data_IF_072371075218
#
_entry.id   IF_072371075218
#
_cell.length_a   1.000
_cell.length_b   1.000
_cell.length_c   1.000
_cell.angle_alpha   90.00
_cell.angle_beta   90.00
_cell.angle_gamma   90.00
#
_symmetry.space_group_name_H-M   'P 1'
#
loop_
_entity.id
_entity.type
_entity.pdbx_description
1 polymer ?
#
# COMPACT_ATOMS: atom_id res chain seq x y z
N UNK A 1 -15.11 -5.32 2.22
CA UNK A 1 -14.27 -4.28 1.70
C UNK A 1 -14.41 -3.32 2.14
N UNK A 2 -13.22 -2.33 2.76
CA UNK A 2 -13.36 -1.72 3.93
C UNK A 2 -12.94 -0.51 3.50
N UNK A 3 -12.87 0.15 4.59
CA UNK A 3 -12.56 2.13 4.27
C UNK A 3 -11.85 2.67 5.40
N UNK A 4 -10.73 2.68 5.37
CA UNK A 4 -9.81 3.01 5.74
C UNK A 4 -9.70 4.89 6.38
N UNK A 5 -10.04 4.86 7.70
CA UNK A 5 -10.46 6.47 8.36
C UNK A 5 -9.51 6.69 8.87
N UNK A 6 -8.15 7.75 8.29
CA UNK A 6 -7.14 8.16 9.43
C UNK A 6 -7.34 9.72 9.69
N UNK A 7 -7.56 9.54 11.38
CA UNK A 7 -7.51 11.26 12.19
C UNK A 7 -7.19 11.13 13.02
N UNK A 8 -6.15 11.95 13.66
CA UNK A 8 -5.95 12.52 15.10
C UNK A 8 -6.73 12.76 15.94
N UNK A 9 -8.32 12.97 15.80
CA UNK A 9 -8.96 13.88 16.63
C UNK A 9 -9.97 12.63 16.92
N UNK A 10 -9.52 13.08 18.43
CA UNK A 10 -10.54 11.49 18.96
C UNK A 10 -12.16 11.91 19.14
N UNK A 11 -12.00 12.92 19.35
CA UNK A 11 -13.68 14.06 19.80
C UNK A 11 -14.48 13.66 18.79
N UNK A 12 -13.89 14.15 17.65
CA UNK A 12 -15.25 14.27 16.55
C UNK A 12 -14.97 13.07 15.87
N UNK A 13 -13.71 12.18 15.49
CA UNK A 13 -13.56 11.23 14.70
C UNK A 13 -14.95 10.04 15.22
N UNK A 14 -15.58 9.81 16.16
CA UNK A 14 -16.42 8.74 16.52
C UNK A 14 -17.52 9.15 15.53
N UNK A 15 -18.21 10.72 15.62
CA UNK A 15 -19.18 11.22 15.32
C UNK A 15 -19.00 11.22 13.43
N UNK A 16 -17.54 11.43 12.78
CA UNK A 16 -16.99 11.22 11.60
C UNK A 16 -17.55 9.58 10.90
N UNK A 17 -17.52 8.50 11.77
CA UNK A 17 -17.25 7.28 11.42
C UNK A 17 -19.11 6.78 11.37
N UNK A 18 -19.28 7.33 12.62
CA UNK A 18 -21.35 6.70 12.64
C UNK A 18 -21.49 7.52 11.35
N UNK A 19 -21.34 8.92 11.14
CA UNK A 19 -21.61 9.31 9.37
C UNK A 19 -21.34 8.81 8.49
N UNK A 20 -20.26 8.33 7.93
CA UNK A 20 -19.93 7.59 7.53
C UNK A 20 -20.62 5.57 7.15
N UNK A 21 -20.44 5.52 8.09
CA UNK A 21 -21.19 4.12 8.71
C UNK A 21 -22.89 3.90 8.08
N UNK A 22 -23.70 5.27 7.88
CA UNK A 22 -24.75 5.39 7.46
C UNK A 22 -24.60 4.95 5.65
N UNK A 23 -23.60 5.24 5.78
CA UNK A 23 -23.79 4.77 3.62
C UNK A 23 -23.66 2.77 3.42
N UNK A 24 -23.60 2.53 4.77
CA UNK A 24 -23.47 0.85 4.15
C UNK A 24 -22.26 0.35 4.12
N UNK A 25 -20.86 1.32 4.51
CA UNK A 25 -19.80 0.91 4.19
C UNK A 25 -19.00 0.55 5.55
N UNK A 26 -18.21 -0.21 5.50
CA UNK A 26 -17.39 -1.18 6.93
C UNK A 26 -16.32 -0.22 6.79
N UNK A 27 -16.30 1.02 8.15
CA UNK A 27 -15.46 1.84 8.66
C UNK A 27 -14.33 1.31 9.56
N UNK A 28 -12.86 1.39 9.01
CA UNK A 28 -11.77 1.45 10.05
C UNK A 28 -11.57 2.14 10.15
N UNK A 29 -11.42 2.58 11.69
CA UNK A 29 -10.28 4.19 11.88
C UNK A 29 -9.34 3.97 12.91
N UNK A 30 -8.17 4.47 12.30
CA UNK A 30 -7.11 4.65 13.12
C UNK A 30 -6.05 6.03 13.35
N UNK A 31 -5.49 5.79 14.16
CA UNK A 31 -4.47 7.33 14.09
C UNK A 31 -3.64 7.09 12.82
N UNK A 32 -2.85 7.95 12.06
CA UNK A 32 -1.97 7.80 10.85
C UNK A 32 -0.72 7.71 11.28
N UNK A 33 -0.05 6.85 12.77
CA UNK A 33 0.78 6.92 13.35
C UNK A 33 1.75 5.55 12.83
N UNK A 34 2.78 5.64 12.70
CA UNK A 34 3.45 4.35 11.83
C UNK A 34 3.99 3.70 13.05
N UNK A 35 4.06 2.14 12.89
CA UNK A 35 3.53 1.40 11.90
C UNK A 35 2.26 1.20 11.53
N UNK A 36 1.49 1.31 12.60
CA UNK A 36 0.07 1.03 12.95
C UNK A 36 -0.34 1.13 11.62
N UNK A 37 -0.85 2.49 11.09
CA UNK A 37 -1.67 2.44 10.05
C UNK A 37 -1.55 1.66 8.75
N UNK A 38 -0.26 1.59 8.77
CA UNK A 38 0.41 0.36 7.09
C UNK A 38 -0.43 -1.07 7.65
N UNK A 39 0.20 -1.31 8.73
CA UNK A 39 -0.51 -3.09 8.94
C UNK A 39 -1.34 -3.11 8.78
N UNK A 40 -2.68 -1.89 9.44
CA UNK A 40 -3.90 -1.79 9.21
C UNK A 40 -4.47 -1.62 7.99
N UNK A 41 -3.87 -0.96 6.91
CA UNK A 41 -4.02 -0.81 5.66
C UNK A 41 -4.04 -2.11 4.85
N UNK A 42 -2.86 -3.21 4.93
CA UNK A 42 -1.98 -3.83 4.68
C UNK A 42 -3.39 -5.64 4.80
N UNK A 43 -3.45 -5.33 5.99
CA UNK A 43 -4.64 -6.42 6.20
C UNK A 43 -6.11 -6.23 5.60
N UNK A 44 -6.65 -4.55 5.79
CA UNK A 44 -7.86 -4.41 5.66
C UNK A 44 -8.21 -4.50 4.41
N UNK A 45 -6.94 -4.15 3.71
CA UNK A 45 -6.84 -3.79 1.81
C UNK A 45 -8.26 -2.80 1.46
N UNK A 46 -8.66 -1.81 2.25
CA UNK A 46 -9.38 -0.68 1.68
C UNK A 46 -9.55 -0.44 0.49
N UNK A 47 -10.57 -0.11 -0.41
CA UNK A 47 -11.11 0.41 -1.40
C UNK A 47 -10.80 1.87 -1.08
N UNK A 48 -10.84 2.64 -0.22
CA UNK A 48 -10.83 4.31 -0.26
C UNK A 48 -10.14 4.46 1.21
N UNK A 49 -9.47 5.28 1.53
CA UNK A 49 -8.88 6.36 2.31
C UNK A 49 -9.05 7.32 2.44
N UNK A 50 -9.54 7.59 3.75
CA UNK A 50 -9.59 9.31 3.89
C UNK A 50 -8.65 9.70 5.35
N UNK A 51 -8.51 10.60 4.87
CA UNK A 51 -7.08 11.19 6.05
C UNK A 51 -7.48 12.74 6.01
N UNK A 52 -7.00 12.71 7.68
CA UNK A 52 -7.46 13.88 7.64
C UNK A 52 -6.15 15.25 7.85
N UNK A 53 -6.29 16.18 7.73
CA UNK A 53 -5.48 17.34 7.54
C UNK A 53 -5.08 18.57 9.02
N UNK A 54 -6.20 18.21 9.40
CA UNK A 54 -6.32 19.45 10.28
C UNK A 54 -5.58 19.18 11.58
N UNK A 55 -5.27 18.50 12.37
CA UNK A 55 -4.05 18.30 13.58
C UNK A 55 -3.31 18.32 13.27
N UNK A 56 -2.33 17.37 12.05
CA UNK A 56 -0.90 17.27 11.88
C UNK A 56 -0.81 17.01 10.01
N UNK A 57 -0.80 18.01 9.49
CA UNK A 57 -0.53 18.96 8.17
C UNK A 57 0.67 18.14 7.58
N UNK A 58 2.00 18.30 8.09
CA UNK A 58 2.92 17.47 7.28
C UNK A 58 2.70 16.02 8.16
N UNK A 59 2.34 15.42 8.46
CA UNK A 59 2.59 13.77 8.85
C UNK A 59 1.23 13.75 8.36
N UNK A 60 0.27 13.68 7.94
CA UNK A 60 -0.97 13.25 7.22
C UNK A 60 -0.53 13.36 5.85
N UNK A 61 0.20 14.54 5.15
CA UNK A 61 0.94 14.56 4.06
C UNK A 61 2.08 13.35 3.83
N UNK A 62 2.74 13.07 4.54
CA UNK A 62 3.83 11.68 4.53
C UNK A 62 2.97 10.54 4.26
N UNK A 63 1.93 10.36 5.38
CA UNK A 63 0.98 9.24 5.54
C UNK A 63 0.56 9.07 4.05
N UNK A 64 0.05 10.29 3.39
CA UNK A 64 -0.92 9.87 2.20
C UNK A 64 0.40 9.58 1.26
N UNK A 65 1.38 10.32 1.03
CA UNK A 65 2.32 10.03 0.09
C UNK A 65 3.15 8.57 -0.11
N UNK A 66 3.22 7.79 1.53
CA UNK A 66 3.34 6.82 1.64
C UNK A 66 2.30 5.75 1.03
N UNK A 67 1.24 5.73 1.66
CA UNK A 67 -0.40 5.14 0.93
C UNK A 67 -0.17 5.10 -0.38
N UNK A 68 0.08 6.36 -1.20
CA UNK A 68 -0.10 6.30 -2.75
C UNK A 68 1.03 5.33 -3.44
N UNK A 69 2.14 5.12 -2.77
CA UNK A 69 3.31 4.66 -2.75
C UNK A 69 3.06 2.72 -2.76
N UNK A 70 2.56 2.77 -1.60
CA UNK A 70 2.54 1.62 -1.21
C UNK A 70 1.83 0.34 -2.26
N UNK A 71 2.08 -0.72 -2.28
CA UNK A 71 1.40 -1.46 -3.57
C UNK A 71 0.04 -1.99 -3.33
N UNK A 72 0.19 -2.14 -1.97
CA UNK A 72 -1.32 -3.01 -1.33
C UNK A 72 -2.83 -1.61 -1.65
N UNK A 73 -2.17 -0.61 -1.42
CA UNK A 73 -3.02 0.39 -1.35
C UNK A 73 -3.26 1.50 -2.58
N UNK A 74 -2.34 1.05 -3.55
CA UNK A 74 -1.99 2.15 -4.70
C UNK A 74 -3.66 1.81 -5.50
N UNK A 75 -4.32 0.77 -5.28
CA UNK A 75 -5.47 1.16 -6.33
C UNK A 75 -6.78 1.42 -5.13
N UNK A 76 -6.29 1.63 -3.45
CA UNK A 76 -7.65 2.78 -2.98
C UNK A 76 -7.86 4.36 -3.55
N UNK A 77 -8.91 4.73 -3.58
CA UNK A 77 -8.70 5.90 -3.88
C UNK A 77 -9.10 6.71 -2.17
N UNK A 78 -7.87 7.94 -2.68
CA UNK A 78 -7.37 8.84 -1.66
C UNK A 78 -8.31 10.11 -1.50
N UNK A 79 -8.69 9.98 0.14
CA UNK A 79 -9.90 11.60 -0.28
C UNK A 79 -9.21 12.59 1.21
N UNK A 80 -8.41 13.26 0.98
CA UNK A 80 -7.85 14.44 1.80
C UNK A 80 -9.12 15.19 2.76
N UNK A 81 -9.12 15.67 3.49
CA UNK A 81 -10.02 16.10 4.34
C UNK A 81 -9.25 17.56 5.28
N UNK A 82 -9.85 18.55 4.98
CA UNK A 82 -9.29 20.13 6.28
C UNK A 82 -8.33 20.43 5.52
N UNK A 83 -7.55 19.87 4.27
CA UNK A 83 -6.47 20.99 4.12
C UNK A 83 -6.19 21.95 4.05
N UNK A 84 -5.57 22.40 4.65
CA UNK A 84 -5.42 23.91 5.35
C UNK A 84 -5.13 24.51 3.52
N UNK A 85 -5.24 25.98 3.06
CA UNK A 85 -4.83 26.67 2.27
C UNK A 85 -3.61 26.68 1.68
N UNK A 86 -2.72 26.83 2.83
CA UNK A 86 -1.54 27.05 2.50
C UNK A 86 -0.60 25.91 1.94
N UNK A 87 -1.41 24.63 2.50
CA UNK A 87 -0.81 23.46 1.95
C UNK A 87 -1.44 22.41 0.36
N UNK A 88 -2.36 23.39 -0.21
CA UNK A 88 -3.11 23.15 -1.18
C UNK A 88 -2.28 22.72 -2.51
N UNK A 89 -1.31 23.32 -2.71
CA UNK A 89 -0.16 23.45 -3.93
C UNK A 89 0.84 22.60 -3.71
N UNK A 90 1.54 22.47 -2.20
CA UNK A 90 2.13 21.44 -1.96
C UNK A 90 1.38 19.44 -2.57
N UNK A 91 0.55 19.87 -1.95
CA UNK A 91 -0.57 18.35 -1.78
C UNK A 91 -1.26 18.44 -3.38
N UNK A 92 -0.86 19.46 -4.06
CA UNK A 92 -1.89 18.94 -5.65
C UNK A 92 -0.44 18.35 -6.21
N UNK A 93 0.72 19.15 -6.26
CA UNK A 93 1.97 18.68 -6.91
C UNK A 93 2.22 17.32 -5.86
N UNK A 94 2.65 16.94 -4.64
CA UNK A 94 3.16 15.44 -4.26
C UNK A 94 1.94 14.15 -4.73
N UNK A 95 0.60 14.83 -4.53
CA UNK A 95 -0.21 13.70 -4.19
C UNK A 95 -1.56 14.10 -5.42
N UNK A 96 -1.13 13.42 -6.73
CA UNK A 96 -1.80 14.26 -7.77
C UNK A 96 -3.06 13.32 -7.85
N UNK A 97 -2.88 11.99 -7.41
CA UNK A 97 -3.88 11.33 -7.60
C UNK A 97 -4.86 11.24 -6.49
N UNK A 98 -4.91 11.91 -5.42
CA UNK A 98 -5.48 12.32 -4.08
C UNK A 98 -6.60 13.27 -4.46
N UNK A 99 -7.87 12.82 -3.82
CA UNK A 99 -8.92 14.27 -4.51
C UNK A 99 -9.18 14.62 -3.05
N UNK A 100 -9.38 15.89 -3.04
CA UNK A 100 -9.80 16.72 -1.59
C UNK A 100 -11.22 16.71 -1.45
N UNK A 101 -11.64 16.50 -0.77
CA UNK A 101 -13.13 16.26 -0.55
C UNK A 101 -13.52 17.17 1.14
N UNK A 102 -15.05 17.77 1.19
CA UNK A 102 -15.64 18.24 2.59
C UNK A 102 -16.00 17.02 3.05
N UNK A 103 -16.12 17.20 4.42
CA UNK A 103 -16.85 16.10 5.27
C UNK A 103 -18.66 15.83 4.65
N UNK A 104 -19.09 16.61 3.62
CA UNK A 104 -20.20 16.61 3.25
C UNK A 104 -20.54 15.61 2.11
N UNK A 105 -19.18 16.30 1.36
CA UNK A 105 -18.33 15.09 0.14
C UNK A 105 -18.27 13.67 0.31
N UNK A 106 -17.60 13.82 1.20
CA UNK A 106 -17.30 12.56 1.79
C UNK A 106 -17.99 11.04 1.15
N UNK A 107 -18.90 11.05 2.35
CA UNK A 107 -19.94 10.26 2.00
C UNK A 107 -20.60 9.65 0.55
N UNK A 108 -20.48 10.46 -0.08
CA UNK A 108 -20.96 10.44 -1.60
C UNK A 108 -19.71 9.71 -2.39
N UNK A 109 -18.74 10.36 -2.21
CA UNK A 109 -17.23 9.78 -2.56
C UNK A 109 -16.88 8.42 -2.33
N UNK A 110 -17.08 7.83 -1.45
CA UNK A 110 -16.71 6.83 -1.09
C UNK A 110 -17.71 5.89 -1.21
N UNK A 111 -19.31 5.72 -1.01
CA UNK A 111 -20.14 5.26 -2.17
C UNK A 111 -20.41 4.94 -3.21
N UNK A 112 -19.36 5.90 -4.32
CA UNK A 112 -18.57 5.64 -5.33
C UNK A 112 -17.86 5.28 -5.67
N UNK A 113 -16.70 5.26 -4.81
CA UNK A 113 -15.17 4.33 -4.96
C UNK A 113 -16.11 2.91 -4.35
N UNK A 114 -16.60 2.65 -4.02
CA UNK A 114 -17.01 1.26 -3.01
C UNK A 114 -17.62 0.61 -4.80
N UNK A 115 -18.89 1.50 -5.26
CA UNK A 115 -18.94 0.78 -6.76
C UNK A 115 -18.06 0.30 -7.66
N UNK A 116 -16.87 1.78 -7.73
CA UNK A 116 -15.81 1.31 -8.66
C UNK A 116 -15.25 0.14 -7.85
N UNK A 117 -14.90 0.17 -7.03
CA UNK A 117 -14.16 -0.94 -6.32
C UNK A 117 -14.74 -2.27 -7.12
N UNK A 118 -15.94 -2.70 -6.44
CA UNK A 118 -16.82 -3.65 -6.79
C UNK A 118 -16.85 -4.12 -8.45
N UNK A 119 -16.98 -3.41 -9.25
CA UNK A 119 -16.59 -3.56 -10.15
C UNK A 119 -15.94 -4.10 -10.98
N UNK A 120 -14.29 -3.44 -10.51
CA UNK A 120 -13.29 -4.05 -11.10
C UNK A 120 -13.10 -5.51 -10.54
N UNK A 121 -13.44 -5.47 -9.34
CA UNK A 121 -13.41 -6.75 -8.61
C UNK A 121 -14.07 -7.52 -9.40
N UNK A 122 -15.46 -7.73 -9.67
CA UNK A 122 -15.93 -8.37 -11.03
C UNK A 122 -15.25 -8.67 -11.98
N UNK A 123 -14.75 -7.62 -12.72
CA UNK A 123 -13.70 -7.91 -14.27
C UNK A 123 -12.59 -8.61 -13.97
N UNK A 124 -12.07 -8.33 -12.92
CA UNK A 124 -10.84 -9.35 -12.50
C UNK A 124 -11.06 -10.79 -12.26
N UNK A 125 -12.55 -10.85 -11.84
CA UNK A 125 -12.88 -12.29 -11.54
C UNK A 125 -12.94 -13.30 -13.00
N UNK A 126 -13.75 -12.35 -13.64
CA UNK A 126 -14.44 -12.72 -15.22
C UNK A 126 -12.85 -12.82 -16.16
N UNK A 127 -12.23 -12.04 -15.95
CA UNK A 127 -10.85 -12.03 -16.89
C UNK A 127 -9.99 -13.38 -16.28
N UNK A 128 -9.68 -13.45 -15.08
CA UNK A 128 -9.39 -14.54 -13.92
C UNK A 128 -10.15 -16.19 -14.34
N UNK A 129 -11.46 -15.93 -14.50
CA UNK A 129 -12.19 -16.88 -15.35
C UNK A 129 -12.12 -17.63 -16.75
N UNK A 130 -11.25 -16.74 -17.37
CA UNK A 130 -11.45 -16.33 -18.84
C UNK A 130 -10.32 -17.03 -18.91
N UNK A 131 -9.04 -17.01 -18.40
CA UNK A 131 -7.72 -17.20 -18.80
C UNK A 131 -7.64 -18.06 -18.03
N UNK A 132 -8.18 -18.89 -17.40
CA UNK A 132 -8.57 -20.23 -16.55
C UNK A 132 -9.03 -21.21 -17.83
N UNK A 133 -10.03 -20.77 -18.65
CA UNK A 133 -10.85 -21.36 -19.61
C UNK A 133 -9.70 -21.75 -20.92
N UNK A 134 -9.04 -20.86 -21.48
CA UNK A 134 -7.98 -20.51 -22.07
C UNK A 134 -6.89 -21.45 -22.08
N UNK A 135 -6.36 -21.39 -21.13
CA UNK A 135 -5.32 -22.40 -20.45
C UNK A 135 -5.72 -23.88 -20.32
N UNK A 136 -6.66 -24.13 -19.81
CA UNK A 136 -7.40 -25.71 -20.10
C UNK A 136 -7.68 -26.12 -21.56
N UNK A 137 -8.26 -25.04 -22.35
CA UNK A 137 -8.04 -25.45 -24.04
C UNK A 137 -6.82 -25.87 -24.48
N UNK A 138 -5.74 -24.99 -23.91
CA UNK A 138 -4.24 -25.09 -24.39
C UNK A 138 -3.94 -26.26 -24.23
N UNK A 139 -4.46 -26.83 -22.92
CA UNK A 139 -3.69 -28.26 -22.87
C UNK A 139 -4.56 -29.54 -23.16
N UNK A 140 -5.57 -29.32 -23.47
CA UNK A 140 -6.81 -30.55 -24.22
C UNK A 140 -6.20 -30.40 -25.54
N UNK A 141 -5.54 -29.43 -26.11
CA UNK A 141 -4.74 -29.29 -27.67
C UNK A 141 -4.04 -30.30 -27.97
N UNK A 142 -2.99 -30.01 -27.32
CA UNK A 142 -1.36 -30.20 -27.11
C UNK A 142 -1.59 -31.91 -27.00
N UNK A 143 -2.16 -32.59 -27.27
CA UNK A 143 -2.44 -34.21 -26.76
C UNK A 143 -2.77 -34.90 -27.99
N UNK A 144 -3.85 -33.99 -29.17
CA UNK A 144 -3.80 -34.61 -30.27
C UNK A 144 -2.89 -35.17 -31.36
N UNK A 145 -1.45 -34.37 -31.19
CA UNK A 145 -0.57 -34.33 -32.42
C UNK A 145 1.19 -34.92 -32.15
N UNK A 146 0.14 -36.04 -30.69
CA UNK A 146 1.75 -37.02 -30.97
C UNK A 146 1.85 -38.06 -31.28
N UNK A 147 1.46 -38.10 -32.98
CA UNK A 147 1.18 -39.62 -33.48
C UNK A 147 2.88 -40.23 -32.56
N UNK A 148 2.47 -41.54 -33.11
CA UNK A 148 3.74 -42.28 -32.22
C UNK A 148 5.31 -42.25 -33.31
N UNK A 149 5.97 -41.58 -32.60
CA UNK A 149 7.43 -41.50 -33.48
C UNK A 149 8.63 -42.79 -33.50
N UNK A 150 8.20 -44.04 -34.85
CA UNK A 150 8.98 -45.14 -34.82
C UNK A 150 10.56 -44.29 -34.24
N UNK A 151 10.66 -45.32 -33.49
CA UNK A 151 11.98 -45.66 -33.35
C UNK A 151 13.27 -46.13 -34.03
N UNK A 152 14.19 -44.64 -34.62
CA UNK A 152 14.90 -45.36 -35.07
C UNK A 152 16.63 -45.38 -34.54
N UNK A 153 16.58 -46.85 -34.23
CA UNK A 153 18.21 -47.02 -33.72
C UNK A 153 19.02 -46.56 -34.62
N UNK A 154 19.71 -46.25 -33.84
CA UNK A 154 21.37 -45.87 -34.19
C UNK A 154 22.26 -45.84 -33.18
N UNK A 155 23.16 -46.60 -32.85
CA UNK A 155 24.40 -46.81 -31.99
C UNK A 155 25.38 -45.98 -33.36
N UNK A 156 26.09 -45.09 -31.86
CA UNK A 156 27.54 -45.13 -32.07
C UNK A 156 28.08 -44.99 -30.79
N UNK A 157 28.88 -44.81 -30.43
CA UNK A 157 29.84 -44.88 -29.60
C UNK A 157 30.78 -43.72 -29.53
N UNK A 158 31.33 -42.85 -28.74
CA UNK A 158 31.99 -42.09 -29.08
C UNK A 158 32.78 -41.16 -28.12
N UNK A 159 33.45 -41.74 -26.68
CA UNK A 159 34.22 -40.63 -26.30
C UNK A 159 34.71 -39.37 -25.42
N UNK A 160 34.48 -39.84 -24.04
CA UNK A 160 34.68 -39.21 -22.63
C UNK A 160 35.82 -37.85 -23.50
N UNK A 161 35.32 -36.78 -22.44
CA UNK A 161 36.56 -35.58 -21.72
C UNK A 161 35.97 -34.80 -21.05
N UNK A 162 36.20 -34.96 -20.07
CA UNK A 162 36.86 -34.20 -18.84
C UNK A 162 36.18 -32.88 -18.51
N UNK A 163 35.74 -32.66 -17.83
CA UNK A 163 36.09 -31.85 -16.49
C UNK A 163 36.12 -30.15 -16.59
N UNK A 164 35.64 -29.43 -16.36
CA UNK A 164 35.80 -28.25 -15.41
C UNK A 164 34.80 -27.56 -14.89
N UNK A 165 34.60 -27.13 -13.79
CA UNK A 165 33.99 -26.63 -12.71
C UNK A 165 34.61 -24.94 -12.99
N UNK A 166 33.80 -24.06 -12.53
CA UNK A 166 34.14 -22.56 -12.34
C UNK A 166 33.93 -22.31 -11.05
N UNK A 167 35.14 -21.66 -10.08
CA UNK A 167 34.89 -21.79 -8.74
C UNK A 167 34.01 -20.57 -8.56
N UNK A 168 33.25 -20.60 -7.44
CA UNK A 168 32.63 -19.76 -6.92
C UNK A 168 33.28 -18.13 -6.27
N UNK A 169 32.85 -17.16 -7.06
CA UNK A 169 33.15 -15.99 -6.78
C UNK A 169 32.73 -15.24 -5.17
N UNK A 170 33.15 -15.37 -4.57
CA UNK A 170 32.57 -15.21 -3.17
C UNK A 170 32.86 -13.86 -2.62
N UNK A 171 31.29 -13.42 -3.07
CA UNK A 171 31.07 -11.49 -2.84
C UNK A 171 31.32 -11.36 -1.03
N UNK A 172 32.35 -10.47 -0.80
CA UNK A 172 32.71 -9.50 0.43
C UNK A 172 31.28 -8.87 0.68
N UNK A 173 30.87 -9.28 1.73
CA UNK A 173 29.99 -8.53 2.34
C UNK A 173 30.53 -7.03 2.94
N UNK A 174 29.87 -6.06 2.90
CA UNK A 174 30.76 -4.70 3.23
C UNK A 174 30.13 -4.46 4.56
N UNK A 175 31.62 -4.35 5.25
CA UNK A 175 30.99 -3.86 6.97
C UNK A 175 30.04 -2.78 7.37
N UNK A 176 29.72 -3.34 8.20
CA UNK A 176 28.85 -1.98 8.99
C UNK A 176 29.49 -1.06 9.80
N UNK A 177 29.40 0.40 9.64
CA UNK A 177 30.10 1.29 10.49
C UNK A 177 29.26 1.40 11.49
N UNK A 178 30.21 1.07 13.29
CA UNK A 178 30.03 1.34 14.48
C UNK A 178 29.53 2.91 14.57
N UNK A 179 28.29 2.85 15.29
CA UNK A 179 27.90 3.99 15.53
C UNK A 179 28.41 4.83 16.52
N UNK A 180 28.64 5.41 16.62
CA UNK A 180 29.30 6.94 17.62
C UNK A 180 28.25 7.17 18.36
N UNK A 181 28.81 6.83 19.66
CA UNK A 181 27.33 7.23 20.39
C UNK A 181 28.15 8.54 21.15
N UNK A 182 27.36 9.73 20.77
CA UNK A 182 27.06 11.08 21.28
C UNK A 182 26.73 11.40 22.54
N UNK A 183 27.67 11.55 23.58
CA UNK A 183 27.35 12.08 24.96
C UNK A 183 26.25 12.96 25.06
N UNK A 184 25.11 12.84 25.89
CA UNK A 184 24.70 14.09 26.19
C UNK A 184 24.98 14.84 27.29
N UNK A 185 24.88 16.52 26.98
CA UNK A 185 25.88 17.32 28.01
C UNK A 185 23.92 17.79 28.54
N UNK A 186 24.69 17.86 30.48
CA UNK A 186 23.95 18.50 30.86
C UNK A 186 23.15 19.55 31.06
N UNK A 187 21.49 19.89 30.38
CA UNK A 187 20.87 21.30 30.56
C UNK A 187 21.00 21.67 31.94
N UNK A 188 21.65 23.31 32.25
CA UNK A 188 21.26 23.57 32.82
C UNK A 188 19.92 24.33 33.12
N UNK A 189 19.41 24.00 34.52
CA UNK A 189 18.01 24.58 35.30
C UNK A 189 18.39 26.47 34.99
N UNK A 190 17.48 26.65 34.67
CA UNK A 190 17.39 28.32 34.92
C UNK A 190 16.17 28.67 35.70
N UNK A 191 16.41 29.22 36.93
CA UNK A 191 15.75 29.70 37.79
C UNK A 191 14.47 30.42 37.79
N UNK A 192 13.50 30.36 37.73
CA UNK A 192 11.67 31.18 37.82
C UNK A 192 12.00 32.46 38.68
N UNK A 193 11.82 33.80 38.78
CA UNK A 193 11.72 34.43 39.71
C UNK A 193 10.13 34.96 40.12
N UNK A 194 10.34 34.52 41.31
CA UNK A 194 8.78 34.58 41.52
C UNK A 194 8.41 36.58 41.63
N UNK A 195 7.38 36.83 40.91
CA UNK A 195 6.83 38.17 40.77
C UNK A 195 5.18 37.85 41.71
N UNK A 196 5.82 38.87 43.06
CA UNK A 196 4.71 39.22 44.10
C UNK A 196 3.79 40.37 43.31
N UNK A 197 2.63 40.46 43.52
CA UNK A 197 1.54 41.46 43.42
C UNK A 197 0.16 40.87 43.28
#
# INVERSE_FOLDING_TARGET
>A
MSVLFLDFESSERTARVQRLSRTGAHIVASEPRWPAFFELAKREKPYAIAIDFAQAPSHSLETADYLTKAKETREAAIYLLRVPEDRVDIVARRLPQATRVTDQELAARVAAAEKQAQERARQKKEAAALARKNARARVSGADKTAGPARPLAHAREGKAAAARKPAGKVEKKPARPKSVKKKAAPSKAASRPARKR
#
